data_IF_303096974282
#
_entry.id   IF_303096974282
#
_cell.length_a   1.000
_cell.length_b   1.000
_cell.length_c   1.000
_cell.angle_alpha   90.00
_cell.angle_beta   90.00
_cell.angle_gamma   90.00
#
_symmetry.space_group_name_H-M   'P 1'
#
loop_
_entity.id
_entity.type
_entity.pdbx_description
1 polymer ?
#
# COMPACT_ATOMS: atom_id res chain seq x y z
N UNK A 1 -3.19 3.16 -30.99
CA UNK A 1 -3.05 4.10 -30.46
C UNK A 1 -1.51 4.09 -29.73
N UNK A 2 -0.80 5.23 -29.40
CA UNK A 2 0.39 4.83 -29.25
C UNK A 2 0.33 4.35 -27.88
N UNK A 3 1.22 3.48 -28.01
CA UNK A 3 1.66 2.64 -26.64
C UNK A 3 2.53 3.24 -25.67
N UNK A 4 2.52 3.81 -24.67
CA UNK A 4 3.27 4.22 -23.50
C UNK A 4 3.80 3.31 -22.78
N UNK A 5 5.07 3.86 -22.57
CA UNK A 5 5.93 2.97 -21.94
C UNK A 5 5.81 3.82 -20.02
N UNK A 6 5.87 3.07 -19.13
CA UNK A 6 5.53 3.50 -17.96
C UNK A 6 6.23 2.20 -16.58
N UNK A 7 7.04 3.75 -16.40
CA UNK A 7 7.66 2.69 -14.58
C UNK A 7 6.79 2.50 -13.75
N UNK A 8 6.57 1.62 -13.21
CA UNK A 8 6.31 1.58 -11.80
C UNK A 8 6.77 1.26 -10.27
N UNK A 9 6.75 1.92 -9.58
CA UNK A 9 7.31 1.58 -7.72
C UNK A 9 7.03 1.72 -7.27
N UNK A 10 7.17 0.50 -6.37
CA UNK A 10 6.46 -0.12 -5.46
C UNK A 10 7.54 -0.11 -4.27
N UNK A 11 8.03 0.18 -3.41
CA UNK A 11 9.35 0.54 -1.88
C UNK A 11 7.91 -0.37 -0.90
N UNK A 12 8.69 -1.26 -0.71
CA UNK A 12 8.70 -2.05 0.67
C UNK A 12 9.91 -1.92 1.48
N UNK A 13 10.09 -2.60 2.33
CA UNK A 13 10.81 -2.48 3.88
C UNK A 13 11.98 -2.94 3.85
N UNK A 14 12.00 -4.25 2.52
CA UNK A 14 13.10 -4.94 3.04
C UNK A 14 13.53 -5.38 1.03
N UNK A 15 12.96 -4.34 0.47
CA UNK A 15 12.61 -4.47 -1.29
C UNK A 15 12.59 -3.31 -1.56
N UNK A 16 12.49 -2.72 -3.01
CA UNK A 16 11.55 -2.02 -3.68
C UNK A 16 11.51 -2.83 -4.96
N UNK A 17 10.20 -3.25 -5.92
CA UNK A 17 9.98 -4.00 -6.97
C UNK A 17 9.63 -2.72 -7.65
N UNK A 18 10.29 -3.13 -8.95
CA UNK A 18 9.70 -2.36 -10.11
C UNK A 18 8.90 -2.53 -11.35
N UNK A 19 8.26 -2.52 -12.17
CA UNK A 19 7.71 -3.03 -13.28
C UNK A 19 8.13 -1.92 -14.76
N UNK A 20 8.12 -2.24 -15.79
CA UNK A 20 8.08 -1.46 -16.72
C UNK A 20 7.29 -1.98 -17.90
N UNK A 21 6.18 -1.44 -17.93
CA UNK A 21 5.17 -1.87 -19.03
C UNK A 21 5.14 -0.90 -20.30
N UNK A 22 4.53 -1.46 -21.29
CA UNK A 22 4.61 -0.83 -22.36
C UNK A 22 3.46 -1.16 -23.19
N UNK A 23 2.41 -0.53 -23.08
CA UNK A 23 1.11 -0.89 -23.82
C UNK A 23 0.64 -1.71 -22.51
N UNK A 24 0.17 -2.62 -23.39
CA UNK A 24 -0.38 -4.52 -21.92
C UNK A 24 0.37 -5.28 -21.88
N UNK A 25 1.46 -4.50 -21.76
CA UNK A 25 2.83 -6.02 -21.57
C UNK A 25 4.62 -5.44 -21.02
N UNK A 26 4.05 -6.28 -20.16
CA UNK A 26 5.55 -6.23 -19.12
C UNK A 26 6.47 -6.67 -19.96
N UNK A 27 7.61 -5.48 -19.96
CA UNK A 27 8.76 -5.47 -20.71
C UNK A 27 10.21 -5.64 -19.79
N UNK A 28 9.80 -5.16 -18.52
CA UNK A 28 10.67 -5.78 -17.12
C UNK A 28 9.93 -5.72 -16.18
N UNK A 29 10.70 -6.58 -14.93
CA UNK A 29 10.23 -6.47 -13.50
C UNK A 29 11.52 -7.02 -12.99
N UNK A 30 11.76 -6.20 -12.34
CA UNK A 30 12.96 -6.23 -10.98
C UNK A 30 12.63 -5.76 -9.65
N UNK A 31 13.19 -6.03 -8.70
CA UNK A 31 13.18 -6.40 -7.43
C UNK A 31 14.38 -5.94 -6.84
N UNK A 32 15.05 -5.33 -5.74
CA UNK A 32 16.36 -4.52 -5.76
C UNK A 32 15.87 -4.81 -4.05
N UNK A 33 16.69 -5.75 -3.43
CA UNK A 33 17.01 -5.97 -1.57
C UNK A 33 17.24 -4.93 -1.12
N UNK A 34 17.00 -4.61 -0.03
CA UNK A 34 17.69 -3.66 0.86
C UNK A 34 18.10 -4.42 2.17
N UNK A 35 19.23 -3.52 2.77
CA UNK A 35 19.49 -4.10 3.80
C UNK A 35 19.35 -2.69 4.80
N UNK A 36 19.70 -3.58 6.07
CA UNK A 36 19.82 -2.23 7.03
C UNK A 36 20.43 -1.20 7.13
N UNK A 37 22.14 -1.59 6.76
CA UNK A 37 22.82 -0.96 6.42
C UNK A 37 22.83 0.13 5.36
N UNK A 38 21.68 -0.26 4.33
CA UNK A 38 22.07 0.88 3.49
C UNK A 38 21.49 1.88 3.42
N UNK A 39 20.31 2.23 4.74
CA UNK A 39 19.74 3.05 5.36
C UNK A 39 19.78 3.38 6.80
N UNK A 40 21.51 3.55 7.08
CA UNK A 40 21.82 3.62 8.63
C UNK A 40 21.91 4.43 9.35
N UNK A 41 22.32 5.85 8.04
CA UNK A 41 22.14 7.31 8.08
C UNK A 41 20.57 7.63 8.21
N UNK A 42 19.76 7.26 7.65
CA UNK A 42 18.29 7.71 7.35
C UNK A 42 17.46 8.03 8.45
N UNK A 43 17.57 9.11 8.83
CA UNK A 43 16.20 9.17 9.93
C UNK A 43 14.34 8.72 9.08
N UNK A 44 14.25 9.33 8.22
CA UNK A 44 13.22 8.88 8.08
C UNK A 44 12.74 8.44 6.94
N UNK A 45 11.82 7.84 5.91
CA UNK A 45 11.72 7.09 4.71
C UNK A 45 12.45 7.85 3.68
N UNK A 46 12.08 9.63 4.17
CA UNK A 46 11.87 10.67 2.81
C UNK A 46 13.45 10.55 2.43
N UNK A 47 14.54 10.10 3.40
CA UNK A 47 15.91 10.13 3.45
C UNK A 47 16.47 9.35 2.82
N UNK A 48 15.86 8.18 2.54
CA UNK A 48 16.01 6.97 1.82
C UNK A 48 16.27 6.87 -0.08
N UNK A 49 15.10 8.34 -0.07
CA UNK A 49 15.12 8.63 -1.45
C UNK A 49 15.94 8.49 -2.36
N UNK A 50 17.36 9.29 -2.09
CA UNK A 50 18.60 9.36 -3.41
C UNK A 50 19.47 7.97 -3.38
N UNK A 51 19.32 6.98 -2.06
CA UNK A 51 19.95 5.60 -2.00
C UNK A 51 19.05 4.59 -3.17
N UNK A 52 17.58 4.62 -2.42
CA UNK A 52 16.90 3.62 -3.76
C UNK A 52 16.88 4.09 -4.90
N UNK A 53 16.59 5.17 -5.37
CA UNK A 53 16.78 5.89 -6.61
C UNK A 53 18.13 5.47 -7.11
N UNK A 54 19.34 5.39 -6.81
CA UNK A 54 20.25 5.35 -7.02
C UNK A 54 20.28 3.59 -7.76
N UNK A 55 19.98 2.82 -6.54
CA UNK A 55 19.61 1.29 -7.12
C UNK A 55 18.97 1.00 -8.04
N UNK A 56 17.66 1.72 -8.27
CA UNK A 56 16.71 1.45 -9.07
C UNK A 56 16.97 2.11 -10.80
N UNK A 57 17.66 3.19 -11.17
CA UNK A 57 18.88 3.56 -11.97
C UNK A 57 19.50 2.20 -12.61
N UNK A 58 20.01 1.98 -11.63
CA UNK A 58 21.00 0.68 -12.08
C UNK A 58 20.47 -0.27 -12.57
N UNK A 59 19.62 -1.09 -11.54
CA UNK A 59 18.39 -1.77 -12.15
C UNK A 59 18.04 -2.11 -13.63
N UNK A 60 17.17 -0.61 -13.69
CA UNK A 60 17.23 -0.52 -15.07
C UNK A 60 17.96 -0.30 -16.20
N UNK A 61 19.11 0.58 -15.94
CA UNK A 61 20.15 -0.06 -17.00
C UNK A 61 20.84 -1.52 -17.37
N UNK A 62 20.77 -2.25 -16.26
CA UNK A 62 20.65 -3.70 -16.46
C UNK A 62 19.82 -4.42 -16.85
N UNK A 63 18.88 -4.08 -17.21
CA UNK A 63 17.53 -4.73 -17.83
C UNK A 63 17.72 -3.97 -19.41
N UNK A 64 18.67 -2.96 -19.48
CA UNK A 64 18.77 -2.70 -20.86
C UNK A 64 17.18 -1.56 -21.29
N UNK A 65 16.69 -0.69 -20.03
CA UNK A 65 15.83 0.09 -19.89
C UNK A 65 16.81 1.53 -19.81
N UNK A 66 16.02 2.46 -20.78
CA UNK A 66 16.90 3.74 -20.69
C UNK A 66 15.66 5.15 -20.33
N UNK A 67 16.20 5.63 -19.06
CA UNK A 67 15.22 6.44 -18.79
C UNK A 67 14.26 7.10 -19.55
N UNK A 68 15.19 7.87 -20.80
CA UNK A 68 14.50 8.62 -22.20
C UNK A 68 13.53 7.90 -22.64
N UNK A 69 13.36 6.78 -22.40
CA UNK A 69 12.17 5.52 -23.18
C UNK A 69 10.68 5.67 -22.14
N UNK A 70 11.05 6.36 -21.41
CA UNK A 70 9.76 6.49 -20.31
C UNK A 70 8.86 7.20 -20.86
N UNK A 71 7.82 6.98 -20.83
CA UNK A 71 6.83 8.00 -21.26
C UNK A 71 6.01 8.72 -19.93
N UNK A 72 6.39 7.68 -18.45
CA UNK A 72 5.43 8.03 -17.70
C UNK A 72 5.89 7.47 -16.28
N UNK A 73 5.84 7.77 -14.83
CA UNK A 73 5.99 7.19 -13.80
C UNK A 73 5.00 7.08 -13.13
N UNK A 74 4.91 5.72 -12.39
CA UNK A 74 3.67 5.47 -11.46
C UNK A 74 4.01 4.75 -9.68
N UNK A 75 3.96 5.54 -9.10
CA UNK A 75 4.47 4.92 -7.62
C UNK A 75 3.38 4.69 -7.11
N UNK A 76 3.63 3.61 -6.05
CA UNK A 76 2.62 3.27 -4.67
C UNK A 76 2.50 4.12 -3.77
N UNK A 77 1.19 4.67 -3.27
CA UNK A 77 0.37 5.75 -2.51
C UNK A 77 0.23 5.62 -1.21
N UNK A 78 1.23 6.37 -0.28
CA UNK A 78 0.95 6.08 1.07
C UNK A 78 1.39 7.75 1.48
N UNK A 79 1.02 8.00 2.82
CA UNK A 79 1.67 9.48 3.30
C UNK A 79 0.22 10.79 3.06
N UNK A 80 -0.94 10.48 2.62
CA UNK A 80 -1.46 11.44 2.13
C UNK A 80 -3.10 10.93 3.02
N UNK A 81 -3.86 12.32 2.74
CA UNK A 81 -5.16 12.66 3.40
C UNK A 81 -5.86 11.59 3.02
N UNK A 82 -7.15 10.37 3.46
CA UNK A 82 -7.82 9.82 2.79
C UNK A 82 -8.55 11.04 1.46
N UNK A 83 -8.99 9.90 0.33
CA UNK A 83 -9.16 10.52 -0.70
C UNK A 83 -9.95 9.44 -1.61
N UNK A 84 -10.90 9.83 -2.49
CA UNK A 84 -12.07 8.22 -3.29
C UNK A 84 -10.45 7.16 -3.92
N UNK A 85 -10.86 6.39 -4.15
CA UNK A 85 -10.63 5.40 -5.00
C UNK A 85 -9.87 5.82 -6.56
N UNK A 86 -8.98 5.97 -7.54
CA UNK A 86 -8.92 6.58 -8.78
C UNK A 86 -7.37 6.14 -9.06
N UNK A 87 -7.13 7.26 -9.87
CA UNK A 87 -5.45 7.54 -10.61
C UNK A 87 -5.32 9.19 -10.71
N UNK A 88 -4.35 9.44 -9.87
CA UNK A 88 -3.84 10.60 -9.48
C UNK A 88 -2.87 11.40 -10.02
N UNK A 89 -2.55 12.22 -10.73
CA UNK A 89 -1.27 13.16 -10.96
C UNK A 89 -0.66 13.58 -9.88
N UNK A 90 1.04 13.21 -9.65
CA UNK A 90 1.27 13.59 -8.72
C UNK A 90 2.11 14.80 -8.96
N UNK A 91 1.16 16.07 -8.30
CA UNK A 91 1.93 17.34 -7.76
C UNK A 91 3.12 17.53 -6.57
N UNK A 92 3.27 18.92 -6.85
CA UNK A 92 3.98 19.08 -5.47
C UNK A 92 3.31 19.15 -4.02
N UNK A 93 1.90 19.35 -3.95
CA UNK A 93 0.97 19.03 -3.13
C UNK A 93 1.20 17.79 -2.34
N UNK A 94 0.80 16.66 -3.58
CA UNK A 94 0.90 15.24 -3.27
C UNK A 94 2.34 15.01 -2.73
N UNK A 95 3.63 15.74 -3.28
CA UNK A 95 4.76 15.11 -3.14
C UNK A 95 4.90 15.52 -1.39
N UNK A 96 4.67 16.83 -1.03
CA UNK A 96 4.98 17.54 0.21
C UNK A 96 4.36 16.47 1.38
N UNK A 97 2.84 16.58 0.99
CA UNK A 97 1.99 15.66 1.64
C UNK A 97 2.70 14.17 2.06
N UNK A 98 3.72 13.63 0.83
CA UNK A 98 3.69 12.35 1.16
C UNK A 98 5.32 11.99 1.98
N UNK A 99 5.80 13.24 1.75
CA UNK A 99 7.28 13.34 2.17
C UNK A 99 7.23 13.90 3.52
N UNK A 100 6.15 14.79 4.66
CA UNK A 100 5.72 15.11 5.48
C UNK A 100 4.53 13.91 6.45
N UNK A 101 4.53 12.64 5.77
CA UNK A 101 3.43 11.67 6.32
C UNK A 101 2.16 12.53 6.96
N UNK A 102 1.12 13.11 5.63
CA UNK A 102 0.28 14.05 6.50
C UNK A 102 -0.63 13.16 7.18
N UNK A 103 -0.87 11.86 6.45
CA UNK A 103 -1.72 10.51 6.59
C UNK A 103 -1.88 9.78 7.98
N UNK A 104 -0.08 10.23 8.70
CA UNK A 104 -0.24 9.26 9.98
C UNK A 104 0.86 8.03 9.85
N UNK A 105 0.47 7.58 8.33
CA UNK A 105 0.96 6.09 8.62
C UNK A 105 2.54 5.97 8.42
N UNK A 106 2.88 6.13 8.81
CA UNK A 106 4.42 5.95 8.56
C UNK A 106 4.63 4.69 8.01
N UNK A 107 5.32 4.73 6.86
CA UNK A 107 5.53 3.32 5.48
C UNK A 107 5.80 3.47 4.35
N UNK A 108 7.25 2.85 4.31
CA UNK A 108 8.23 2.76 2.85
C UNK A 108 7.74 3.35 1.67
N UNK A 109 6.42 2.83 1.36
CA UNK A 109 5.55 3.33 0.03
C UNK A 109 5.37 4.60 -0.32
N UNK A 110 5.56 5.69 0.96
CA UNK A 110 5.68 7.21 0.47
C UNK A 110 6.60 7.53 -0.05
N UNK A 111 7.49 6.67 -0.66
CA UNK A 111 8.78 6.80 -1.12
C UNK A 111 8.35 6.87 -3.16
N UNK A 112 7.19 6.00 -3.04
CA UNK A 112 6.47 5.88 -4.39
C UNK A 112 6.12 6.59 -4.74
N UNK A 113 5.41 7.82 -3.88
CA UNK A 113 5.16 9.14 -4.60
C UNK A 113 6.29 9.88 -4.27
N UNK A 114 7.65 10.33 -4.18
CA UNK A 114 8.26 10.80 -3.63
C UNK A 114 9.15 10.62 -4.79
N UNK A 115 9.78 9.35 -5.08
CA UNK A 115 10.77 9.24 -6.25
C UNK A 115 10.10 9.07 -7.58
N UNK A 116 8.64 8.93 -7.63
CA UNK A 116 8.24 9.26 -9.30
C UNK A 116 7.82 10.63 -9.54
N UNK A 117 7.43 11.48 -7.98
CA UNK A 117 7.18 13.11 -8.36
C UNK A 117 8.93 13.69 -8.62
N UNK A 118 9.87 13.10 -8.54
CA UNK A 118 11.23 13.52 -9.01
C UNK A 118 11.31 13.07 -9.95
N UNK A 119 11.88 12.06 -10.36
CA UNK A 119 11.92 11.30 -11.81
C UNK A 119 11.15 11.96 -12.68
N UNK A 120 9.67 12.23 -12.48
CA UNK A 120 8.62 12.92 -13.86
C UNK A 120 9.33 14.24 -13.92
N UNK A 121 9.81 15.11 -12.60
CA UNK A 121 10.34 16.31 -12.69
C UNK A 121 11.59 16.60 -13.63
N UNK A 122 12.33 15.52 -13.66
CA UNK A 122 14.01 15.30 -13.98
C UNK A 122 13.72 14.84 -15.39
N UNK A 123 12.96 14.06 -16.01
CA UNK A 123 12.54 13.37 -17.57
C UNK A 123 11.00 14.67 -18.27
N UNK A 124 10.69 15.64 -17.51
CA UNK A 124 9.87 16.47 -17.81
C UNK A 124 8.80 15.13 -18.33
N UNK A 125 7.89 14.37 -17.74
CA UNK A 125 7.21 13.43 -18.16
C UNK A 125 6.36 13.34 -17.05
N UNK A 126 5.15 12.87 -16.67
CA UNK A 126 3.85 12.99 -15.89
C UNK A 126 3.90 11.66 -14.62
N UNK A 127 3.90 12.23 -13.96
CA UNK A 127 3.90 10.72 -12.42
C UNK A 127 2.63 10.89 -11.62
N UNK A 128 2.38 9.58 -11.42
CA UNK A 128 0.71 9.43 -10.97
C UNK A 128 1.10 8.38 -9.89
N UNK A 129 0.12 8.36 -8.90
CA UNK A 129 -0.16 7.27 -8.26
C UNK A 129 -1.88 6.34 -8.36
N UNK A 130 -2.06 5.33 -8.22
CA UNK A 130 -3.56 4.64 -8.09
C UNK A 130 -3.77 4.12 -6.75
N UNK A 131 -5.12 4.16 -6.77
CA UNK A 131 -5.76 3.59 -5.62
C UNK A 131 -5.14 3.67 -4.43
N UNK A 132 -4.52 4.59 -3.36
CA UNK A 132 -3.69 4.57 -2.50
C UNK A 132 -4.15 4.40 -1.05
N UNK A 133 -3.01 3.56 -0.71
CA UNK A 133 -3.57 3.04 0.83
C UNK A 133 -4.47 3.93 1.53
N UNK A 134 -4.50 5.13 1.81
CA UNK A 134 -5.14 6.08 2.52
C UNK A 134 -7.07 6.31 1.28
N UNK A 135 -7.11 5.31 0.82
CA UNK A 135 -8.32 5.00 -0.35
C UNK A 135 -9.15 5.28 0.53
N UNK A 136 -10.52 6.07 0.72
CA UNK A 136 -11.82 5.89 1.51
C UNK A 136 -12.70 6.21 0.71
N UNK A 137 -13.29 4.97 0.46
CA UNK A 137 -14.91 4.74 0.01
C UNK A 137 -16.19 4.52 0.71
N UNK A 138 -15.74 4.40 2.20
CA UNK A 138 -17.04 3.79 3.27
C UNK A 138 -18.02 4.43 3.07
N UNK A 139 -19.36 3.73 2.93
CA UNK A 139 -20.67 4.17 3.23
C UNK A 139 -20.39 4.43 4.69
N UNK A 140 -21.63 5.20 4.99
CA UNK A 140 -21.95 5.98 6.56
C UNK A 140 -22.07 5.06 7.55
N UNK A 141 -22.94 4.10 7.01
CA UNK A 141 -22.75 2.78 7.97
C UNK A 141 -22.42 1.95 8.16
N UNK A 142 -21.21 2.01 7.24
CA UNK A 142 -20.18 1.49 7.67
C UNK A 142 -18.73 1.64 8.70
N UNK A 143 -19.18 3.51 8.80
CA UNK A 143 -18.13 4.28 9.85
C UNK A 143 -18.62 3.88 11.41
N UNK A 144 -19.80 3.89 11.43
CA UNK A 144 -20.94 3.59 12.60
C UNK A 144 -19.58 2.48 13.53
N UNK A 145 -19.53 3.32 14.98
CA UNK A 145 -19.26 1.96 16.14
C UNK A 145 -20.24 2.07 17.22
N UNK A 146 -20.20 1.48 17.98
CA UNK A 146 -21.14 1.83 19.33
C UNK A 146 -20.66 2.94 20.19
N UNK A 147 -19.74 3.26 20.08
CA UNK A 147 -19.39 4.25 20.51
C UNK A 147 -19.25 5.99 20.01
N UNK A 148 -19.80 6.44 20.69
CA UNK A 148 -20.15 8.25 20.22
C UNK A 148 -18.71 9.35 20.41
N UNK A 149 -18.84 9.58 19.03
CA UNK A 149 -17.26 9.99 18.66
C UNK A 149 -16.60 9.47 17.86
N UNK A 150 -16.48 8.22 17.38
CA UNK A 150 -15.29 7.51 17.38
C UNK A 150 -16.07 6.61 15.79
N UNK A 151 -15.25 6.92 14.89
CA UNK A 151 -15.87 6.65 13.42
C UNK A 151 -14.54 5.26 13.35
N UNK A 152 -15.21 4.22 12.46
CA UNK A 152 -14.15 3.85 11.51
C UNK A 152 -13.78 4.19 10.46
N UNK A 153 -12.44 4.20 9.71
CA UNK A 153 -11.40 4.88 8.98
C UNK A 153 -11.52 3.65 8.09
N UNK A 154 -11.29 4.03 6.58
CA UNK A 154 -10.97 2.66 5.70
C UNK A 154 -9.25 2.36 6.10
N UNK A 155 -9.20 1.23 5.80
CA UNK A 155 -7.63 0.60 6.16
C UNK A 155 -7.13 -0.41 5.67
N UNK A 156 -7.42 -0.28 4.38
CA UNK A 156 -7.18 -1.95 3.44
C UNK A 156 -6.34 -2.00 2.56
N UNK A 157 -5.99 -2.98 1.25
CA UNK A 157 -5.42 -2.82 0.12
C UNK A 157 -6.12 -2.41 -0.89
N UNK A 158 -6.56 -1.33 -1.05
CA UNK A 158 -7.79 -0.46 -1.85
C UNK A 158 -6.56 -0.65 -3.66
N UNK A 159 -5.41 -1.07 -3.85
CA UNK A 159 -4.97 -0.80 -4.97
C UNK A 159 -5.05 -2.42 -5.59
N UNK A 160 -4.45 -3.28 -4.72
CA UNK A 160 -5.02 -4.90 -5.12
C UNK A 160 -6.41 -5.23 -5.38
N UNK A 161 -6.97 -4.49 -4.39
CA UNK A 161 -8.25 -5.36 -4.16
C UNK A 161 -9.77 -4.70 -4.82
N UNK A 162 -9.14 -3.16 -5.55
CA UNK A 162 -9.75 -2.84 -7.21
C UNK A 162 -9.46 -3.24 -8.06
N UNK A 163 -7.87 -3.41 -7.90
CA UNK A 163 -7.30 -3.98 -9.70
C UNK A 163 -7.88 -5.77 -9.69
N UNK A 164 -8.42 -6.17 -8.60
CA UNK A 164 -8.92 -7.90 -8.67
C UNK A 164 -9.99 -7.57 -9.67
N UNK A 165 -10.83 -6.35 -8.58
CA UNK A 165 -12.10 -6.17 -9.20
C UNK A 165 -12.63 -5.69 -10.69
N UNK A 166 -11.56 -4.71 -10.81
CA UNK A 166 -11.51 -4.69 -12.16
C UNK A 166 -11.23 -5.46 -13.04
N UNK A 167 -9.75 -6.22 -12.97
CA UNK A 167 -9.58 -7.48 -13.63
C UNK A 167 -11.02 -8.19 -14.62
N UNK A 168 -11.29 -8.53 -13.26
CA UNK A 168 -12.25 -9.52 -13.31
C UNK A 168 -13.69 -9.20 -13.91
N UNK A 169 -13.95 -8.27 -13.54
CA UNK A 169 -15.46 -7.53 -14.35
C UNK A 169 -14.76 -7.43 -15.69
N UNK A 170 -13.54 -7.48 -16.50
CA UNK A 170 -13.17 -7.13 -17.86
C UNK A 170 -13.31 -8.48 -18.73
N UNK A 171 -13.07 -9.55 -18.10
CA UNK A 171 -12.96 -10.68 -18.24
C UNK A 171 -14.64 -11.59 -18.56
N UNK A 172 -15.12 -10.93 -17.68
CA UNK A 172 -17.12 -10.47 -17.56
C UNK A 172 -17.52 -10.21 -18.88
N UNK A 173 -16.81 -9.15 -19.56
CA UNK A 173 -17.14 -7.82 -20.49
C UNK A 173 -18.23 -7.23 -20.09
N UNK A 174 -17.71 -6.63 -18.34
CA UNK A 174 -18.43 -5.96 -17.41
C UNK A 174 -17.54 -4.89 -17.28
N UNK A 175 -18.21 -3.67 -16.91
CA UNK A 175 -17.42 -2.65 -16.30
C UNK A 175 -17.50 -3.05 -14.71
N UNK A 176 -16.72 -2.57 -13.96
CA UNK A 176 -16.38 -2.80 -12.47
C UNK A 176 -17.73 -1.48 -11.92
N UNK A 177 -17.92 -0.54 -12.40
CA UNK A 177 -18.84 0.12 -11.55
C UNK A 177 -20.32 -0.23 -11.95
N UNK A 178 -20.33 -1.60 -12.77
CA UNK A 178 -21.51 -2.41 -12.98
C UNK A 178 -21.65 -3.36 -11.82
N UNK A 179 -20.74 -4.10 -11.42
CA UNK A 179 -20.49 -5.56 -10.57
C UNK A 179 -20.54 -5.01 -9.34
N UNK A 180 -20.66 -6.02 -8.42
CA UNK A 180 -20.74 -6.32 -6.71
C UNK A 180 -19.77 -7.15 -6.08
N UNK A 181 -19.11 -7.07 -5.33
CA UNK A 181 -17.81 -7.89 -5.45
C UNK A 181 -17.89 -8.14 -3.79
N UNK A 182 -17.63 -9.13 -3.34
CA UNK A 182 -16.73 -9.20 -1.49
C UNK A 182 -15.15 -9.86 -2.05
N UNK A 183 -13.98 -8.95 -2.27
CA UNK A 183 -12.54 -9.16 -2.44
C UNK A 183 -11.89 -9.39 -1.05
N UNK A 184 -10.99 -10.52 -1.47
CA UNK A 184 -10.24 -10.68 -0.15
C UNK A 184 -8.70 -10.95 -0.58
N UNK A 185 -7.95 -10.16 0.32
CA UNK A 185 -6.58 -10.06 -0.12
C UNK A 185 -6.09 -10.42 1.02
N UNK A 186 -5.27 -11.86 0.70
CA UNK A 186 -4.33 -12.67 1.57
C UNK A 186 -3.32 -12.35 1.19
N UNK A 187 -2.74 -12.02 2.66
CA UNK A 187 -1.44 -11.74 2.09
C UNK A 187 -0.87 -11.55 4.04
N UNK A 188 0.50 -11.15 4.12
CA UNK A 188 1.08 -10.33 5.61
C UNK A 188 -0.24 -9.36 6.30
N UNK A 189 -0.98 -9.17 5.95
CA UNK A 189 -2.91 -8.64 6.48
C UNK A 189 -3.20 -9.23 5.47
N UNK A 190 -4.52 -9.31 6.41
CA UNK A 190 -5.76 -10.03 5.51
C UNK A 190 -6.63 -8.84 5.24
N UNK A 191 -7.32 -8.39 3.70
CA UNK A 191 -8.64 -7.53 4.05
C UNK A 191 -9.54 -8.17 3.26
N UNK A 192 -10.78 -7.81 3.47
CA UNK A 192 -12.04 -8.10 3.28
C UNK A 192 -12.70 -6.96 3.00
N UNK A 193 -13.60 -7.09 1.90
CA UNK A 193 -14.13 -5.82 1.45
C UNK A 193 -15.35 -6.34 0.70
N UNK A 194 -16.14 -5.28 0.86
CA UNK A 194 -17.81 -5.34 0.00
C UNK A 194 -17.33 -4.30 -1.08
N UNK A 195 -17.30 -4.49 -2.04
CA UNK A 195 -17.39 -3.33 -3.11
C UNK A 195 -18.72 -3.52 -3.77
N UNK A 196 -19.34 -2.17 -3.89
CA UNK A 196 -20.45 -1.98 -4.69
C UNK A 196 -20.21 -0.43 -5.58
N UNK A 197 -20.80 -1.31 -7.09
CA UNK A 197 -20.78 -0.38 -8.02
C UNK A 197 -19.63 0.56 -8.55
N UNK A 198 -18.14 -0.42 -8.06
CA UNK A 198 -17.18 0.43 -8.44
C UNK A 198 -15.78 0.87 -7.23
N UNK A 199 -17.12 1.09 -6.16
CA UNK A 199 -16.39 1.93 -4.18
C UNK A 199 -16.69 0.24 -3.51
N UNK A 200 -15.29 0.81 -3.15
CA UNK A 200 -14.94 0.00 -1.70
C UNK A 200 -15.99 0.78 -0.19
N UNK A 201 -17.30 0.08 -0.71
CA UNK A 201 -18.34 0.66 0.83
C UNK A 201 -18.28 0.11 1.92
N UNK A 202 -17.49 -1.02 2.07
CA UNK A 202 -17.27 -1.51 3.67
C UNK A 202 -15.98 -2.70 3.48
N UNK A 203 -15.22 -2.81 4.73
CA UNK A 203 -13.87 -3.94 4.75
C UNK A 203 -13.67 -3.67 6.85
N UNK A 204 -13.13 -4.98 6.53
CA UNK A 204 -12.12 -4.98 7.84
C UNK A 204 -10.88 -3.76 7.78
N UNK A 205 -10.68 -3.10 9.26
CA UNK A 205 -9.10 -2.48 9.10
C UNK A 205 -7.85 -3.10 9.25
N UNK A 206 -7.71 -3.69 8.21
CA UNK A 206 -6.62 -4.74 8.10
C UNK A 206 -5.47 -4.28 8.67
N UNK A 207 -5.21 -2.93 8.47
CA UNK A 207 -4.06 -2.25 9.23
C UNK A 207 -3.85 -1.70 10.55
N UNK A 208 -5.00 -2.10 11.12
CA UNK A 208 -4.98 -2.42 12.60
C UNK A 208 -5.03 -3.19 13.20
N UNK A 209 -5.24 -4.37 12.64
CA UNK A 209 -5.04 -5.87 13.03
C UNK A 209 -6.15 -6.27 12.78
N UNK A 210 -7.66 -5.93 12.60
CA UNK A 210 -9.03 -6.19 12.64
C UNK A 210 -9.27 -7.10 11.15
N UNK A 211 -10.06 -8.50 11.66
CA UNK A 211 -10.35 -9.22 10.82
C UNK A 211 -10.11 -10.77 10.91
N UNK A 212 -9.72 -11.29 10.45
CA UNK A 212 -9.03 -12.59 10.10
C UNK A 212 -7.48 -12.51 10.77
N UNK A 213 -7.06 -13.78 11.64
CA UNK A 213 -5.49 -13.71 11.78
C UNK A 213 -4.43 -14.04 10.18
N UNK A 214 -3.67 -13.63 10.52
CA UNK A 214 -3.18 -13.37 9.54
C UNK A 214 -1.17 -13.68 9.20
N UNK A 215 -0.15 -13.84 8.53
CA UNK A 215 1.04 -14.26 8.99
C UNK A 215 1.54 -13.10 10.11
N UNK A 216 1.08 -11.19 9.95
CA UNK A 216 1.73 -10.97 10.60
C UNK A 216 0.44 -9.76 11.15
N UNK A 217 -0.68 -10.38 11.88
CA UNK A 217 -1.76 -9.85 12.54
C UNK A 217 -3.18 -10.64 13.24
N UNK A 218 -2.69 -10.16 14.67
CA UNK A 218 -3.25 -11.55 15.64
C UNK A 218 -4.87 -11.29 14.86
N UNK A 219 -5.69 -10.68 14.20
CA UNK A 219 -6.67 -10.67 13.53
C UNK A 219 -8.06 -9.90 15.30
N UNK A 220 -9.02 -10.52 14.99
CA UNK A 220 -9.79 -9.18 15.81
C UNK A 220 -9.99 -10.15 17.40
N UNK A 221 -9.20 -9.15 18.18
CA UNK A 221 -9.01 -9.47 19.77
C UNK A 221 -10.59 -8.58 20.49
N UNK A 222 -10.88 -9.65 21.28
CA UNK A 222 -11.91 -9.09 22.02
C UNK A 222 -11.15 -7.87 23.02
N UNK A 223 -12.09 -6.91 23.46
CA UNK A 223 -11.49 -5.96 24.41
C UNK A 223 -10.83 -6.24 25.78
N UNK A 224 -11.65 -7.25 26.23
CA UNK A 224 -11.20 -8.00 27.64
C UNK A 224 -9.44 -7.94 27.51
N UNK A 225 -9.48 -9.17 26.46
CA UNK A 225 -8.29 -9.77 26.24
C UNK A 225 -6.86 -8.99 25.98
N UNK A 226 -7.06 -7.61 25.44
CA UNK A 226 -6.58 -6.52 25.09
C UNK A 226 -6.41 -5.40 26.38
N UNK A 227 -7.18 -5.46 27.15
CA UNK A 227 -7.19 -5.17 28.73
C UNK A 227 -6.48 -5.84 29.67
N UNK A 228 -6.74 -7.06 29.57
CA UNK A 228 -5.22 -8.56 30.69
C UNK A 228 -4.32 -8.14 29.82
N UNK A 229 -3.89 -8.24 28.63
CA UNK A 229 -2.50 -7.87 28.43
C UNK A 229 -1.95 -6.91 29.08
N UNK A 230 -2.91 -5.57 29.41
CA UNK A 230 -2.14 -4.20 29.42
C UNK A 230 -1.82 -4.37 30.74
N UNK A 231 -3.00 -5.09 31.91
CA UNK A 231 -2.77 -5.14 33.13
C UNK A 231 -1.72 -6.12 33.52
N UNK A 232 -1.05 -7.49 32.67
CA UNK A 232 -0.04 -7.82 33.00
C UNK A 232 1.00 -7.23 32.60
N UNK A 233 1.17 -5.87 32.38
CA UNK A 233 2.60 -5.07 32.41
C UNK A 233 2.64 -4.65 31.16
N UNK A 234 2.25 -5.28 29.72
CA UNK A 234 2.46 -4.80 28.32
C UNK A 234 1.60 -3.35 28.29
N UNK A 235 2.77 -2.28 27.68
CA UNK A 235 2.33 -1.53 27.37
C UNK A 235 1.14 -1.23 26.01
N UNK A 236 0.15 0.11 26.15
CA UNK A 236 -0.43 0.12 24.94
C UNK A 236 0.32 0.24 23.24
N UNK A 237 1.29 0.49 23.41
CA UNK A 237 1.83 0.80 21.94
C UNK A 237 2.12 -1.04 21.91
N UNK A 238 2.73 -1.51 22.61
CA UNK A 238 3.51 -2.95 22.61
C UNK A 238 1.96 -3.91 22.22
N UNK A 239 0.50 -3.24 22.91
CA UNK A 239 -0.36 -4.30 22.36
C UNK A 239 -0.58 -4.03 21.47
N UNK A 240 -0.92 -2.41 20.97
CA UNK A 240 -1.24 -2.16 19.27
C UNK A 240 0.13 -3.25 18.04
N UNK A 241 1.48 -3.29 18.59
CA UNK A 241 1.97 -3.92 17.58
C UNK A 241 2.18 -5.54 17.55
N UNK A 242 1.46 -6.00 18.63
CA UNK A 242 0.90 -7.29 18.42
C UNK A 242 -0.12 -7.94 17.98
N UNK A 243 -1.40 -6.13 18.07
CA UNK A 243 -2.54 -6.75 16.96
C UNK A 243 -2.03 -6.30 15.51
N UNK A 244 -0.88 -5.43 15.37
CA UNK A 244 -0.50 -5.00 13.93
C UNK A 244 0.44 -5.56 13.58
N UNK A 245 1.40 -6.31 13.80
CA UNK A 245 2.75 -6.24 13.02
C UNK A 245 3.79 -7.39 13.91
N UNK A 246 2.87 -7.83 15.32
CA UNK A 246 3.77 -8.77 15.66
C UNK A 246 2.84 -10.40 16.00
N UNK A 247 1.80 -9.58 15.87
CA UNK A 247 0.45 -11.02 16.36
C UNK A 247 0.64 -12.07 14.88
N UNK A 248 0.75 -13.29 14.93
CA UNK A 248 1.71 -13.94 14.04
C UNK A 248 1.05 -15.39 13.79
N UNK A 249 0.73 -16.00 12.70
CA UNK A 249 0.81 -17.37 12.35
C UNK A 249 1.91 -17.76 11.93
N UNK A 250 3.10 -16.86 11.92
CA UNK A 250 4.57 -17.29 12.20
C UNK A 250 4.80 -17.95 13.62
N UNK A 251 4.35 -17.45 14.80
CA UNK A 251 4.55 -17.88 15.76
C UNK A 251 3.67 -19.11 16.27
N UNK A 252 2.84 -19.47 15.59
CA UNK A 252 2.37 -20.63 15.59
C UNK A 252 2.41 -22.37 14.48
N UNK A 253 3.49 -21.45 13.77
CA UNK A 253 3.98 -22.67 12.81
C UNK A 253 5.14 -22.88 13.69
N UNK A 254 6.20 -22.22 14.36
CA UNK A 254 7.32 -23.19 15.24
C UNK A 254 6.62 -24.03 15.95
N UNK A 255 5.45 -23.86 16.28
CA UNK A 255 4.62 -24.96 17.83
C UNK A 255 4.34 -25.80 16.75
N UNK A 256 4.64 -25.93 15.94
CA UNK A 256 3.81 -27.35 14.79
C UNK A 256 4.70 -28.26 14.21
N UNK A 257 5.75 -27.77 14.66
CA UNK A 257 7.33 -28.50 14.03
C UNK A 257 7.77 -29.74 15.48
N UNK A 258 7.45 -29.28 16.44
CA UNK A 258 7.24 -30.38 17.71
C UNK A 258 6.34 -31.07 17.93
#
# INVERSE_FOLDING_TARGET
MKEFTVLTINPGSSSTKMGVVKGDKEIANCEVDHHKEDFAECKTFADQEPIRMAMIRKALEEEGIALSDLDAVAGRGVGLYPCAGGTYKIDELAYEHAKNDVGGIRHPASLGIIMSYKLGQELNIPAFFVNPMPTDELCDMARVTGIPGIYRPAKSHPLNQKQVAIHHSELMGKKYEDCNYIILHLGGGTSITAHEKGKMIDGNRAGDGQGPISPNRSGDLCVDDVIKCIKKGISPDEAKDYASSKGCLLYTSDAADE
#
